data_IF_683418661851
#
_entry.id   IF_683418661851
#
_cell.length_a   1.000
_cell.length_b   1.000
_cell.length_c   1.000
_cell.angle_alpha   90.00
_cell.angle_beta   90.00
_cell.angle_gamma   90.00
#
_symmetry.space_group_name_H-M   'P 1'
#
loop_
_entity.id
_entity.type
_entity.pdbx_description
1 polymer ?
#
# COMPACT_ATOMS: atom_id res chain seq x y z
N UNK A 1 -21.06 29.77 9.31
CA UNK A 1 -21.57 28.93 7.81
C UNK A 1 -20.95 27.90 8.01
N UNK A 2 -20.23 26.97 8.66
CA UNK A 2 -19.50 25.74 7.83
C UNK A 2 -19.94 24.65 9.22
N UNK A 3 -21.25 24.20 9.21
CA UNK A 3 -21.23 22.71 9.41
C UNK A 3 -21.42 21.70 9.37
N UNK A 4 -21.83 21.25 7.81
CA UNK A 4 -22.24 20.19 7.52
C UNK A 4 -21.29 19.77 6.48
N UNK A 5 -20.11 18.88 7.00
CA UNK A 5 -19.31 18.27 6.67
C UNK A 5 -20.13 16.64 6.52
N UNK A 6 -21.15 16.54 5.73
CA UNK A 6 -21.75 15.46 5.54
C UNK A 6 -20.46 14.19 5.42
N UNK A 7 -20.74 13.01 6.45
CA UNK A 7 -20.51 11.99 6.75
C UNK A 7 -21.09 10.94 5.70
N UNK A 8 -20.10 10.60 4.96
CA UNK A 8 -20.69 9.83 3.34
C UNK A 8 -20.49 8.49 4.09
N UNK A 9 -21.55 8.40 4.36
CA UNK A 9 -20.99 6.41 4.60
C UNK A 9 -21.45 5.81 3.14
N UNK A 10 -20.73 5.28 2.96
CA UNK A 10 -20.88 4.76 1.21
C UNK A 10 -21.18 3.11 2.14
N UNK A 11 -22.45 2.99 2.11
CA UNK A 11 -23.38 1.65 1.98
C UNK A 11 -22.87 0.56 0.93
N UNK A 12 -22.12 0.15 0.95
CA UNK A 12 -21.38 -1.15 0.05
C UNK A 12 -22.84 -2.43 0.29
N UNK A 13 -23.42 -3.06 -0.91
CA UNK A 13 -24.43 -4.24 -0.78
C UNK A 13 -23.22 -5.50 -0.26
N UNK A 14 -23.82 -6.07 0.65
CA UNK A 14 -23.52 -7.36 1.00
C UNK A 14 -22.63 -8.36 0.61
N UNK A 15 -23.54 -8.87 -0.54
CA UNK A 15 -23.01 -9.49 -1.31
C UNK A 15 -21.77 -8.83 -2.07
N UNK A 16 -21.96 -7.56 -2.51
CA UNK A 16 -20.23 -7.04 -3.24
C UNK A 16 -19.05 -7.20 -2.49
N UNK A 17 -19.28 -7.06 -0.88
CA UNK A 17 -18.25 -6.72 0.09
C UNK A 17 -17.93 -8.65 -0.05
N UNK A 18 -19.02 -9.16 0.19
CA UNK A 18 -18.32 -10.97 -0.25
C UNK A 18 -17.59 -10.88 -1.59
N UNK A 19 -18.16 -10.81 -2.53
CA UNK A 19 -16.95 -10.84 -3.40
C UNK A 19 -15.90 -10.48 -3.64
N UNK A 20 -15.89 -8.97 -2.98
CA UNK A 20 -14.86 -8.22 -2.85
C UNK A 20 -13.54 -8.87 -2.06
N UNK A 21 -14.34 -8.67 -0.84
CA UNK A 21 -13.07 -10.00 0.21
C UNK A 21 -12.30 -11.32 -0.41
N UNK A 22 -13.27 -11.55 -1.31
CA UNK A 22 -12.92 -13.24 -1.62
C UNK A 22 -12.10 -12.97 -2.72
N UNK A 23 -12.30 -12.14 -3.49
CA UNK A 23 -11.29 -11.57 -4.97
C UNK A 23 -9.77 -11.10 -4.21
N UNK A 24 -9.76 -10.24 -3.03
CA UNK A 24 -8.87 -9.91 -2.45
C UNK A 24 -7.69 -10.74 -1.71
N UNK A 25 -8.82 -11.58 -0.85
CA UNK A 25 -7.88 -12.70 -0.73
C UNK A 25 -6.66 -14.03 -1.17
N UNK A 26 -7.56 -14.32 -2.26
CA UNK A 26 -7.33 -14.58 -3.27
C UNK A 26 -5.94 -14.42 -3.86
N UNK A 27 -5.76 -12.74 -4.10
CA UNK A 27 -4.83 -12.06 -4.48
C UNK A 27 -3.68 -11.95 -3.83
N UNK A 28 -3.97 -11.74 -2.49
CA UNK A 28 -3.01 -11.53 -1.16
C UNK A 28 -2.28 -12.98 -0.81
N UNK A 29 -2.86 -14.32 -1.65
CA UNK A 29 -2.55 -15.47 -1.45
C UNK A 29 -1.02 -15.54 -2.58
N UNK A 30 -1.33 -15.17 -3.42
CA UNK A 30 -0.17 -14.93 -4.54
C UNK A 30 1.21 -14.02 -4.34
N UNK A 31 0.71 -12.92 -3.41
CA UNK A 31 1.97 -12.45 -3.02
C UNK A 31 2.78 -13.46 -2.37
N UNK A 32 4.24 -13.46 -2.86
CA UNK A 32 4.90 -14.12 -2.44
C UNK A 32 5.78 -13.89 -1.61
N UNK A 33 6.38 -14.57 -0.04
CA UNK A 33 6.64 -14.24 0.95
C UNK A 33 6.02 -13.35 1.82
N UNK A 34 4.53 -12.89 1.67
CA UNK A 34 3.76 -12.54 2.72
C UNK A 34 4.25 -13.08 3.83
N UNK A 35 3.82 -12.39 5.25
CA UNK A 35 4.24 -13.14 6.26
C UNK A 35 3.15 -13.04 7.14
N UNK A 36 2.72 -14.20 7.98
CA UNK A 36 1.18 -13.79 8.85
C UNK A 36 1.84 -12.55 9.72
N UNK A 37 -0.01 -12.06 9.72
CA UNK A 37 -0.09 -11.35 10.83
C UNK A 37 0.28 -11.07 12.26
N UNK A 38 0.42 -12.29 12.61
CA UNK A 38 0.96 -12.85 14.00
C UNK A 38 2.87 -12.48 14.04
N UNK A 39 2.96 -12.14 12.63
CA UNK A 39 4.66 -12.53 12.98
C UNK A 39 5.28 -11.13 13.41
N UNK A 40 6.17 -11.75 14.30
CA UNK A 40 6.79 -10.26 15.69
C UNK A 40 7.34 -9.36 14.46
N UNK A 41 8.21 -9.70 13.15
CA UNK A 41 8.64 -8.84 12.14
C UNK A 41 7.67 -7.46 12.06
N UNK A 42 6.19 -7.78 11.77
CA UNK A 42 5.42 -6.54 11.54
C UNK A 42 5.32 -5.75 13.36
N UNK A 43 5.72 -5.77 14.07
CA UNK A 43 5.95 -4.94 15.53
C UNK A 43 7.18 -4.41 15.55
N UNK A 44 8.63 -5.03 15.00
CA UNK A 44 9.73 -4.62 15.31
C UNK A 44 9.88 -3.35 14.24
N UNK A 45 10.71 -2.41 14.88
CA UNK A 45 11.04 -1.19 14.02
C UNK A 45 12.18 -2.02 13.17
N UNK A 46 12.24 -1.13 11.81
CA UNK A 46 12.79 -1.48 10.51
C UNK A 46 13.83 -1.18 10.88
N UNK A 47 15.29 -1.87 10.31
CA UNK A 47 16.50 -1.46 10.17
C UNK A 47 16.60 -0.31 9.17
N UNK A 48 17.08 0.60 8.73
CA UNK A 48 17.45 1.61 7.92
C UNK A 48 18.50 0.68 6.87
N UNK A 49 18.10 1.51 5.58
CA UNK A 49 18.66 0.82 4.51
C UNK A 49 20.27 1.58 4.36
N UNK A 50 21.46 1.18 4.43
CA UNK A 50 22.66 1.60 4.18
C UNK A 50 23.10 1.00 2.83
N UNK A 51 24.15 2.05 2.29
CA UNK A 51 24.46 2.33 0.64
C UNK A 51 26.40 1.93 1.05
N UNK A 52 26.83 1.23 0.28
CA UNK A 52 25.75 0.47 -1.08
C UNK A 52 25.04 -0.61 -0.21
N UNK A 53 23.56 -1.00 -1.21
CA UNK A 53 22.61 -1.67 -0.68
C UNK A 53 23.37 -3.14 -0.10
N UNK A 54 22.77 -3.67 1.04
CA UNK A 54 22.90 -5.13 1.35
C UNK A 54 22.45 -6.11 0.35
N UNK A 55 22.74 -7.18 0.49
CA UNK A 55 22.15 -8.72 -0.40
C UNK A 55 20.22 -8.68 0.15
N UNK A 56 20.09 -8.41 1.52
CA UNK A 56 18.83 -8.50 1.80
C UNK A 56 17.89 -7.63 1.42
N UNK A 57 18.47 -6.50 1.46
CA UNK A 57 17.69 -5.05 0.72
C UNK A 57 17.55 -5.41 -0.63
N UNK A 58 18.21 -5.40 -1.61
CA UNK A 58 18.65 -6.05 -3.03
C UNK A 58 16.97 -7.14 -2.96
N UNK A 59 17.59 -7.80 -2.24
CA UNK A 59 16.54 -9.34 -2.87
C UNK A 59 14.63 -8.51 -2.01
N UNK A 60 14.68 -7.90 -0.72
CA UNK A 60 13.77 -7.40 -0.65
C UNK A 60 13.30 -7.00 -2.10
N UNK A 61 13.72 -5.42 -2.05
CA UNK A 61 13.67 -4.68 -3.80
C UNK A 61 12.75 -5.68 -4.49
N UNK A 62 13.71 -7.05 -4.74
CA UNK A 62 13.15 -7.35 -6.24
C UNK A 62 11.96 -7.81 -5.71
N UNK A 63 11.56 -8.73 -4.56
CA UNK A 63 10.41 -8.95 -4.45
C UNK A 63 8.86 -8.25 -4.73
N UNK A 64 9.36 -6.57 -4.28
CA UNK A 64 8.64 -5.69 -3.71
C UNK A 64 8.24 -5.39 -5.43
N UNK A 65 9.36 -5.28 -6.15
CA UNK A 65 8.85 -5.32 -7.75
C UNK A 65 8.14 -5.88 -8.64
N UNK A 66 8.29 -7.49 -8.22
CA UNK A 66 8.09 -8.79 -9.07
C UNK A 66 6.20 -8.71 -8.21
N UNK A 67 6.43 -8.81 -7.11
CA UNK A 67 5.02 -8.56 -6.69
C UNK A 67 4.10 -6.93 -6.91
N UNK A 68 4.38 -6.07 -6.87
CA UNK A 68 3.68 -5.25 -7.44
C UNK A 68 3.63 -5.25 -8.97
N UNK A 69 4.49 -5.14 -9.79
CA UNK A 69 4.35 -5.41 -11.30
C UNK A 69 3.57 -6.83 -12.05
N UNK A 70 2.80 -7.59 -11.02
CA UNK A 70 1.97 -8.59 -11.42
C UNK A 70 0.58 -7.44 -12.16
N UNK A 71 0.55 -8.41 -13.35
CA UNK A 71 -0.60 -8.04 -14.16
C UNK A 71 -1.89 -8.21 -14.26
N UNK A 72 -2.02 -8.83 -13.32
CA UNK A 72 -3.22 -9.79 -12.35
C UNK A 72 -4.38 -8.54 -12.35
N UNK A 73 -5.47 -8.33 -13.12
CA UNK A 73 -7.02 -7.93 -12.83
C UNK A 73 -7.84 -8.83 -11.75
N UNK A 74 -8.61 -7.83 -10.71
CA UNK A 74 -8.42 -6.13 -10.65
C UNK A 74 -6.91 -6.30 -9.80
N UNK A 75 -6.18 -5.33 -9.77
CA UNK A 75 -5.25 -4.69 -8.99
C UNK A 75 -5.79 -4.58 -7.34
N UNK A 76 -5.33 -5.31 -6.44
CA UNK A 76 -5.43 -5.06 -4.93
C UNK A 76 -4.33 -4.25 -4.58
N UNK A 77 -3.16 -5.09 -5.01
CA UNK A 77 -2.00 -4.64 -4.23
C UNK A 77 -1.13 -3.07 -4.82
N UNK A 78 -1.52 -1.97 -3.76
CA UNK A 78 -0.63 -0.48 -4.08
C UNK A 78 0.61 -0.68 -3.58
N UNK A 79 0.72 -1.20 -2.64
CA UNK A 79 1.58 -0.95 -1.75
C UNK A 79 2.57 -2.33 -0.85
N UNK A 80 3.68 -1.88 -0.22
CA UNK A 80 4.28 -3.35 -0.22
C UNK A 80 5.69 -2.57 0.66
N UNK A 81 5.39 -2.99 2.39
CA UNK A 81 6.95 -2.55 3.09
C UNK A 81 7.69 -3.74 3.16
N UNK A 82 8.81 -3.57 3.19
CA UNK A 82 10.07 -4.79 3.72
C UNK A 82 9.48 -5.46 4.45
N UNK A 83 8.82 -5.22 6.12
CA UNK A 83 8.24 -6.24 7.19
C UNK A 83 7.36 -7.43 6.00
N UNK A 84 6.64 -6.71 5.17
CA UNK A 84 5.68 -7.45 5.00
C UNK A 84 5.84 -8.39 4.12
N UNK A 85 7.24 -8.62 3.87
CA UNK A 85 7.60 -9.63 2.79
C UNK A 85 8.88 -10.09 3.81
N UNK A 86 8.49 -10.45 5.32
CA UNK A 86 9.76 -10.94 5.88
C UNK A 86 11.08 -10.27 6.00
N UNK A 87 11.70 -8.89 5.81
CA UNK A 87 12.58 -8.28 5.72
C UNK A 87 12.52 -7.17 6.62
N UNK A 88 13.19 -7.26 7.88
CA UNK A 88 13.61 -6.00 8.59
C UNK A 88 14.42 -4.88 7.82
N UNK A 89 13.43 -4.54 6.92
CA UNK A 89 14.31 -3.17 6.19
C UNK A 89 13.24 -2.14 5.91
N UNK A 90 13.53 -0.90 6.12
CA UNK A 90 13.23 0.37 6.13
C UNK A 90 12.82 0.33 4.32
N UNK A 91 12.21 -0.13 3.89
CA UNK A 91 11.89 0.03 2.79
C UNK A 91 10.20 0.27 2.19
N UNK A 92 10.00 0.92 1.47
CA UNK A 92 8.30 0.69 1.28
C UNK A 92 8.52 0.56 -0.34
N UNK A 93 7.32 -0.16 -1.10
CA UNK A 93 7.24 0.06 -2.59
C UNK A 93 5.42 0.56 -3.01
N UNK A 94 5.43 1.45 -3.73
CA UNK A 94 4.44 1.70 -3.91
C UNK A 94 3.98 1.34 -6.25
N UNK A 95 2.89 0.74 -6.08
CA UNK A 95 2.36 1.00 -7.56
C UNK A 95 2.26 2.06 -7.94
N UNK A 96 2.67 3.34 -8.92
CA UNK A 96 1.97 4.30 -9.09
C UNK A 96 1.67 4.09 -11.00
N UNK A 97 -0.02 3.62 -10.15
CA UNK A 97 -0.63 3.41 -11.78
C UNK A 97 -2.33 3.81 -12.03
N UNK A 98 -1.92 4.88 -12.64
CA UNK A 98 -3.48 5.67 -12.78
C UNK A 98 -4.60 4.90 -13.08
N UNK A 99 -5.49 4.29 -12.29
CA UNK A 99 -6.54 3.82 -12.72
C UNK A 99 -7.17 4.39 -14.10
N UNK A 100 -7.81 3.29 -14.80
CA UNK A 100 -8.50 3.62 -16.29
C UNK A 100 -9.66 4.45 -15.72
N UNK A 101 -10.46 4.31 -14.67
CA UNK A 101 -11.76 5.16 -14.00
C UNK A 101 -10.99 6.68 -13.75
N UNK A 102 -10.07 7.26 -13.53
CA UNK A 102 -9.24 8.18 -13.38
C UNK A 102 -8.88 9.00 -14.54
N UNK A 103 -8.88 8.08 -15.84
CA UNK A 103 -8.23 8.34 -17.13
C UNK A 103 -9.23 8.88 -17.98
N UNK A 104 -10.50 8.41 -17.53
CA UNK A 104 -11.48 8.89 -18.49
C UNK A 104 -11.89 10.67 -18.94
N UNK A 105 -12.05 11.15 -18.20
CA UNK A 105 -11.56 12.96 -18.56
C UNK A 105 -10.46 13.00 -19.26
N UNK A 106 -9.22 12.60 -19.07
CA UNK A 106 -7.65 13.16 -19.71
C UNK A 106 -7.61 12.73 -21.33
N UNK A 107 -8.45 13.75 -22.32
CA UNK A 107 -7.89 13.87 -23.75
C UNK A 107 -6.63 13.93 -24.27
N UNK A 108 -5.64 13.63 -23.18
CA UNK A 108 -4.11 14.18 -23.86
C UNK A 108 -3.49 12.65 -23.76
N UNK A 109 -2.37 12.34 -24.61
CA UNK A 109 -1.63 10.78 -24.15
C UNK A 109 -0.65 11.16 -23.25
N UNK A 110 -1.02 10.70 -22.34
CA UNK A 110 -0.94 10.74 -21.26
C UNK A 110 0.32 9.22 -21.26
N UNK A 111 1.29 8.93 -22.12
CA UNK A 111 2.06 7.86 -22.15
C UNK A 111 3.72 7.86 -20.80
N UNK A 112 3.43 9.07 -20.73
CA UNK A 112 4.65 9.32 -19.75
C UNK A 112 4.64 8.43 -18.28
N UNK A 113 2.92 9.10 -17.85
CA UNK A 113 2.63 8.20 -16.85
C UNK A 113 2.27 6.27 -16.59
N UNK A 114 2.91 5.56 -17.14
CA UNK A 114 2.84 4.33 -17.43
C UNK A 114 2.83 3.86 -16.21
N UNK A 115 2.46 2.19 -15.73
CA UNK A 115 2.84 1.96 -14.40
C UNK A 115 4.12 2.07 -14.12
N UNK A 116 4.50 2.49 -13.04
CA UNK A 116 5.47 2.62 -12.26
C UNK A 116 5.82 2.24 -10.87
N UNK A 117 6.77 1.35 -10.37
CA UNK A 117 6.82 1.42 -9.01
C UNK A 117 7.71 2.34 -8.58
N UNK A 118 7.36 2.76 -7.64
CA UNK A 118 8.27 4.14 -6.95
C UNK A 118 8.43 3.28 -5.75
N UNK A 119 9.99 2.60 -5.31
CA UNK A 119 11.00 2.39 -4.57
C UNK A 119 11.34 3.44 -3.49
N UNK A 120 10.74 3.72 -2.58
CA UNK A 120 11.26 4.00 -1.23
C UNK A 120 12.25 4.02 -0.44
N UNK A 121 13.12 3.95 0.10
CA UNK A 121 14.26 3.88 1.22
C UNK A 121 14.60 4.67 2.06
N UNK A 122 14.04 4.19 3.45
CA UNK A 122 14.75 5.13 4.59
C UNK A 122 13.38 6.04 4.56
N UNK A 123 12.18 6.20 4.28
CA UNK A 123 11.42 6.89 4.41
C UNK A 123 10.73 7.57 5.73
N UNK A 124 10.99 9.40 5.49
CA UNK A 124 10.13 9.83 6.61
C UNK A 124 9.23 10.58 6.31
N UNK A 125 8.82 10.31 7.71
CA UNK A 125 7.03 11.72 7.27
C UNK A 125 7.55 12.83 7.68
N UNK A 126 7.96 13.94 7.06
CA UNK A 126 8.00 15.30 7.44
C UNK A 126 6.47 15.55 7.59
N UNK A 127 7.03 17.04 8.78
CA UNK A 127 5.66 17.40 9.06
C UNK A 127 4.86 18.55 7.84
N UNK A 128 3.52 18.92 7.26
CA UNK A 128 3.24 19.28 6.42
C UNK A 128 3.37 20.89 7.06
N UNK A 129 3.90 21.79 5.88
CA UNK A 129 4.53 22.85 6.10
C UNK A 129 2.92 23.73 6.87
N UNK A 130 2.01 23.68 6.94
CA UNK A 130 0.84 24.37 6.39
C UNK A 130 -0.54 23.80 7.62
N UNK A 131 -0.27 22.85 8.02
CA UNK A 131 -0.93 22.01 8.99
C UNK A 131 -0.27 21.80 10.26
N UNK A 132 -0.92 23.14 11.67
CA UNK A 132 -1.05 22.46 12.74
C UNK A 132 -1.65 20.97 13.20
N UNK A 133 -2.03 20.22 12.75
CA UNK A 133 -3.09 19.61 12.94
C UNK A 133 -2.44 18.30 11.73
N UNK A 134 -1.50 17.78 11.39
CA UNK A 134 -0.97 16.38 10.98
C UNK A 134 -1.06 15.63 11.62
N UNK A 135 -2.21 15.25 12.46
CA UNK A 135 -2.62 14.19 12.97
C UNK A 135 -1.92 12.54 12.07
N UNK A 136 -1.10 11.95 12.38
CA UNK A 136 -0.84 10.50 11.67
C UNK A 136 -2.39 10.07 12.17
N UNK A 137 -2.89 9.47 10.91
CA UNK A 137 -4.27 8.70 10.61
C UNK A 137 -3.95 7.30 11.88
N UNK A 138 -4.23 6.87 13.27
CA UNK A 138 -3.97 5.89 13.38
C UNK A 138 -5.40 5.29 13.08
N UNK A 139 -5.22 4.34 11.83
CA UNK A 139 -6.16 3.71 11.58
C UNK A 139 -6.28 2.29 12.48
N UNK A 140 -7.41 2.09 13.48
CA UNK A 140 -7.74 1.22 14.60
C UNK A 140 -8.42 0.22 13.27
N UNK A 141 -7.86 -0.62 13.41
CA UNK A 141 -8.64 -2.05 12.31
C UNK A 141 -9.39 -2.68 13.27
N UNK A 142 -10.54 -2.23 13.54
CA UNK A 142 -11.76 -3.17 13.91
C UNK A 142 -11.56 -3.90 15.06
N UNK A 143 -11.06 -3.26 16.53
CA UNK A 143 -11.78 -4.02 17.86
C UNK A 143 -12.88 -4.80 17.74
N UNK A 144 -12.85 -6.06 17.05
CA UNK A 144 -14.46 -6.67 17.24
C UNK A 144 -14.42 -7.25 18.50
N UNK A 145 -15.12 -6.26 19.60
CA UNK A 145 -15.93 -6.62 20.28
C UNK A 145 -17.53 -7.49 20.38
N UNK A 146 -17.49 -8.67 20.13
CA UNK A 146 -18.65 -9.38 20.69
C UNK A 146 -17.89 -9.42 22.10
#
# INVERSE_FOLDING_TARGET
LLSRLMKAKVKVPLEYAKLVHKQMTQQASKVTRLVNPEDPLLRMRSENVLFPLDKQSQECILHMVSNLQSKETPRVLDVLSGPMLGFNRRIIAMNMGLRASHMRSVKTDLFSLGHKVLIMLNPIVEPEPQSKNSLQYEFDFVKGSQ
#
